data_IF_919791197908
#
_entry.id   IF_919791197908
#
_cell.length_a   1.000
_cell.length_b   1.000
_cell.length_c   1.000
_cell.angle_alpha   90.00
_cell.angle_beta   90.00
_cell.angle_gamma   90.00
#
_symmetry.space_group_name_H-M   'P 1'
#
loop_
_entity.id
_entity.type
_entity.pdbx_description
1 polymer ?
#
# COMPACT_ATOMS: atom_id res chain seq x y z
N UNK A 1 -8.50 2.17 -17.02
CA UNK A 1 -8.42 1.67 -16.04
C UNK A 1 -9.07 1.80 -14.45
N UNK A 2 -9.17 0.76 -13.63
CA UNK A 2 -9.70 0.57 -12.26
C UNK A 2 -8.62 0.81 -11.39
N UNK A 3 -8.69 0.97 -10.59
CA UNK A 3 -7.21 1.31 -9.24
C UNK A 3 -6.54 -0.43 -9.25
N UNK A 4 -7.71 -1.41 -9.46
CA UNK A 4 -7.02 -2.78 -9.20
C UNK A 4 -6.19 -2.91 -10.44
N UNK A 5 -5.77 -2.64 -11.48
CA UNK A 5 -4.84 -2.97 -12.14
C UNK A 5 -3.26 -2.29 -11.26
N UNK A 6 -3.41 -1.57 -10.69
CA UNK A 6 -1.98 -1.22 -9.65
C UNK A 6 -1.45 -2.99 -7.95
N UNK A 7 -2.60 -3.67 -9.03
CA UNK A 7 -2.35 -5.18 -8.16
C UNK A 7 -0.83 -5.34 -8.51
N UNK A 8 -0.67 -5.34 -10.02
CA UNK A 8 0.37 -5.97 -11.11
C UNK A 8 1.70 -5.50 -10.28
N UNK A 9 1.60 -3.92 -9.91
CA UNK A 9 3.01 -3.44 -9.37
C UNK A 9 2.76 -4.35 -7.82
N UNK A 10 1.55 -4.05 -6.57
CA UNK A 10 1.80 -4.17 -5.21
C UNK A 10 2.20 -5.56 -5.36
N UNK A 11 1.98 -6.94 -6.30
CA UNK A 11 2.12 -8.22 -6.25
C UNK A 11 3.77 -8.32 -6.63
N UNK A 12 4.35 -7.61 -7.57
CA UNK A 12 6.07 -7.64 -8.15
C UNK A 12 6.72 -7.07 -6.49
N UNK A 13 5.85 -6.12 -6.18
CA UNK A 13 6.57 -5.47 -4.81
C UNK A 13 6.17 -5.89 -3.67
N UNK A 14 5.93 -7.01 -3.54
CA UNK A 14 6.12 -8.06 -2.31
C UNK A 14 6.72 -8.90 -2.35
N UNK A 15 7.24 -9.19 -3.41
CA UNK A 15 8.47 -10.37 -3.61
C UNK A 15 9.58 -9.50 -3.53
N UNK A 16 9.82 -8.18 -4.13
CA UNK A 16 10.97 -7.36 -3.83
C UNK A 16 11.11 -7.19 -2.47
N UNK A 17 10.56 -7.05 -1.53
CA UNK A 17 10.24 -6.89 -0.32
C UNK A 17 10.57 -8.16 0.58
N UNK A 18 9.82 -9.63 0.17
CA UNK A 18 10.21 -10.54 0.83
C UNK A 18 11.92 -11.26 0.18
N UNK A 19 12.37 -10.89 -0.79
CA UNK A 19 13.83 -11.17 -1.29
C UNK A 19 14.80 -10.39 -0.37
N UNK A 20 14.45 -8.99 -0.51
CA UNK A 20 15.29 -8.08 -0.36
C UNK A 20 15.12 -8.13 1.79
N UNK A 21 13.99 -8.67 2.55
CA UNK A 21 14.29 -9.13 4.02
C UNK A 21 14.74 -10.36 4.10
N UNK A 22 14.96 -11.76 2.88
CA UNK A 22 15.32 -12.52 3.01
C UNK A 22 17.73 -12.63 2.89
N UNK A 23 17.74 -11.54 2.07
CA UNK A 23 19.18 -11.07 1.58
C UNK A 23 20.06 -11.04 2.45
N UNK A 24 19.84 -10.32 3.90
CA UNK A 24 20.82 -10.69 4.85
C UNK A 24 21.26 -12.25 5.20
N UNK A 25 20.35 -13.44 5.05
CA UNK A 25 20.72 -14.91 5.62
C UNK A 25 20.52 -15.29 4.45
N UNK A 26 20.50 -15.51 3.73
CA UNK A 26 20.36 -16.43 1.97
C UNK A 26 21.32 -15.80 0.73
N UNK A 27 21.77 -14.31 1.25
CA UNK A 27 23.02 -14.20 0.62
C UNK A 27 22.59 -13.36 -0.42
N UNK A 28 23.58 -12.70 -1.00
CA UNK A 28 23.24 -11.08 -1.97
C UNK A 28 22.41 -11.44 -3.46
N UNK A 29 22.68 -12.34 -3.54
CA UNK A 29 21.79 -13.17 -4.69
C UNK A 29 20.24 -12.92 -4.95
N UNK A 30 19.49 -12.43 -3.37
CA UNK A 30 18.37 -12.51 -3.30
C UNK A 30 18.57 -10.73 -3.29
N UNK A 31 18.97 -10.25 -3.00
CA UNK A 31 19.37 -8.63 -2.89
C UNK A 31 18.86 -8.08 -4.26
N UNK A 32 20.16 -8.56 -5.55
CA UNK A 32 19.87 -8.66 -6.65
C UNK A 32 18.38 -9.09 -7.19
N UNK A 33 18.16 -9.90 -6.87
CA UNK A 33 16.66 -10.64 -7.13
C UNK A 33 15.51 -9.37 -6.88
N UNK A 34 15.85 -9.33 -5.26
CA UNK A 34 14.83 -7.71 -4.90
C UNK A 34 14.95 -6.45 -6.05
N UNK A 35 16.07 -6.63 -6.00
CA UNK A 35 16.61 -4.98 -7.21
C UNK A 35 16.05 -5.30 -8.13
N UNK A 36 15.86 -6.03 -8.74
CA UNK A 36 15.36 -6.26 -10.58
C UNK A 36 14.11 -5.88 -10.54
N UNK A 37 13.16 -7.19 -9.09
CA UNK A 37 11.83 -7.11 -9.36
C UNK A 37 11.15 -5.68 -8.82
N UNK A 38 12.09 -4.88 -7.80
CA UNK A 38 11.76 -3.80 -7.38
C UNK A 38 11.38 -2.63 -8.63
N UNK A 39 12.69 -2.78 -9.56
CA UNK A 39 12.74 -1.81 -10.92
C UNK A 39 11.18 -2.43 -11.82
N UNK A 40 11.70 -3.80 -12.11
CA UNK A 40 10.39 -4.20 -12.71
C UNK A 40 8.78 -3.56 -12.23
N UNK A 41 8.46 -3.55 -11.03
CA UNK A 41 7.06 -3.18 -10.43
C UNK A 41 6.69 -1.72 -10.46
N UNK A 42 8.14 -0.72 -10.30
CA UNK A 42 8.23 0.51 -10.78
C UNK A 42 7.73 0.32 -12.21
N UNK A 43 8.07 0.07 -13.19
CA UNK A 43 7.64 -0.07 -14.69
C UNK A 43 6.37 -0.12 -14.85
N UNK A 44 5.83 -1.25 -13.96
CA UNK A 44 4.66 -1.78 -13.60
C UNK A 44 3.67 -0.93 -12.81
N UNK A 45 3.89 0.16 -12.35
CA UNK A 45 3.35 1.08 -11.54
C UNK A 45 3.01 2.23 -12.87
N UNK A 46 4.17 2.67 -13.35
CA UNK A 46 4.22 3.51 -14.31
C UNK A 46 3.14 3.30 -15.65
N UNK A 47 2.97 1.66 -16.14
CA UNK A 47 2.04 0.99 -16.88
C UNK A 47 0.61 1.38 -16.59
N UNK A 48 0.30 1.34 -15.15
CA UNK A 48 -0.91 0.74 -14.96
C UNK A 48 -1.11 2.45 -14.54
N UNK A 49 -0.26 3.25 -14.19
CA UNK A 49 -0.80 4.73 -14.19
C UNK A 49 -1.28 5.55 -15.27
N UNK A 50 -0.45 5.40 -16.12
CA UNK A 50 -0.90 6.16 -17.87
C UNK A 50 -2.24 5.72 -17.92
N UNK A 51 -2.63 4.43 -17.69
CA UNK A 51 -3.83 3.83 -17.97
C UNK A 51 -5.07 4.35 -17.21
N UNK A 52 -4.36 4.69 -16.15
CA UNK A 52 -5.60 4.95 -14.84
C UNK A 52 -6.63 6.31 -15.26
N UNK A 53 -7.70 6.10 -14.99
CA UNK A 53 -8.62 6.80 -14.98
C UNK A 53 -8.90 7.76 -13.68
N UNK A 54 -8.08 8.78 -14.02
CA UNK A 54 -8.71 9.60 -12.70
C UNK A 54 -9.69 10.07 -11.85
N UNK A 55 -10.82 10.06 -12.56
CA UNK A 55 -12.43 10.27 -12.43
C UNK A 55 -12.43 9.67 -10.86
N UNK A 56 -12.02 8.34 -11.19
CA UNK A 56 -11.93 7.39 -9.85
C UNK A 56 -11.53 7.61 -8.05
N UNK A 57 -10.81 9.05 -8.51
CA UNK A 57 -10.32 9.56 -7.52
C UNK A 57 -11.80 10.44 -6.54
N UNK A 58 -12.87 11.09 -7.42
CA UNK A 58 -14.02 11.62 -7.30
C UNK A 58 -14.99 10.41 -6.91
N UNK A 59 -14.85 9.02 -7.91
CA UNK A 59 -16.19 8.46 -7.98
C UNK A 59 -15.98 7.14 -7.60
N UNK A 60 -14.64 6.75 -7.38
CA UNK A 60 -14.46 5.37 -7.08
C UNK A 60 -14.92 4.41 -6.12
N UNK A 61 -15.54 3.18 -6.12
CA UNK A 61 -15.82 2.69 -5.05
C UNK A 61 -14.89 2.53 -3.64
N UNK A 62 -13.67 2.72 -4.10
CA UNK A 62 -11.97 2.38 -3.00
C UNK A 62 -11.27 1.55 -3.66
N UNK A 63 -11.29 0.78 -4.81
CA UNK A 63 -10.03 0.18 -5.46
C UNK A 63 -9.05 1.59 -6.39
N UNK A 64 -9.58 2.43 -6.30
CA UNK A 64 -8.69 3.56 -6.58
C UNK A 64 -7.49 3.99 -5.49
N UNK A 65 -7.83 3.67 -4.32
CA UNK A 65 -6.60 3.69 -3.54
C UNK A 65 -5.24 2.95 -3.55
N UNK A 66 -5.75 1.48 -4.20
CA UNK A 66 -4.37 0.94 -4.51
C UNK A 66 -3.27 1.58 -5.30
N UNK A 67 -3.55 2.65 -5.93
CA UNK A 67 -2.73 3.81 -6.69
C UNK A 67 -1.52 4.12 -5.52
N UNK A 68 -2.60 4.51 -4.83
CA UNK A 68 -1.20 5.10 -3.39
C UNK A 68 -0.58 3.76 -3.14
N UNK A 69 -1.09 2.92 -2.52
CA UNK A 69 -0.58 1.50 -1.65
C UNK A 69 0.48 0.88 -2.63
N UNK A 70 0.45 0.91 -4.01
CA UNK A 70 1.24 0.58 -4.92
C UNK A 70 2.68 1.08 -5.10
N UNK A 71 2.74 2.46 -4.47
CA UNK A 71 3.96 3.81 -4.12
C UNK A 71 4.23 3.53 -2.97
N UNK A 72 3.30 3.35 -1.38
CA UNK A 72 3.72 2.37 -0.62
C UNK A 72 4.52 1.43 -0.58
N UNK A 73 3.91 0.44 -0.95
CA UNK A 73 4.98 -1.00 -1.08
C UNK A 73 6.36 -1.08 -1.94
N UNK A 74 6.03 0.10 -2.81
CA UNK A 74 7.33 0.48 -3.37
C UNK A 74 8.41 1.02 -2.78
N UNK A 75 8.25 2.01 -2.02
CA UNK A 75 8.57 2.62 -0.92
C UNK A 75 9.46 1.66 0.67
N UNK A 76 8.52 1.21 0.78
CA UNK A 76 9.09 -0.51 1.24
C UNK A 76 9.74 -1.18 0.94
N UNK A 77 9.58 -1.55 -0.46
CA UNK A 77 10.46 -2.39 -1.15
C UNK A 77 11.96 -1.72 -1.10
N UNK A 78 12.08 -0.48 -1.44
CA UNK A 78 13.21 0.56 -1.44
C UNK A 78 14.03 0.53 -0.12
N UNK A 79 13.17 0.05 1.11
CA UNK A 79 13.77 0.84 2.48
C UNK A 79 14.58 -0.73 3.08
N UNK A 80 14.03 -1.75 2.42
CA UNK A 80 14.28 -2.82 2.43
C UNK A 80 15.27 -3.77 1.58
N UNK A 81 15.31 -2.99 0.58
CA UNK A 81 16.71 -3.33 -0.40
C UNK A 81 18.01 -2.31 0.43
N UNK A 82 17.92 -0.93 0.93
CA UNK A 82 18.35 -0.22 1.67
C UNK A 82 18.81 -0.97 2.85
N UNK A 83 18.43 -1.71 3.63
CA UNK A 83 18.28 -2.36 5.00
C UNK A 83 19.19 -3.79 4.49
N UNK A 84 19.30 -4.30 3.40
CA UNK A 84 19.82 -5.35 3.05
C UNK A 84 21.33 -5.92 3.42
N UNK A 85 21.89 -4.67 3.56
CA UNK A 85 23.43 -4.45 3.94
C UNK A 85 24.63 -4.88 2.68
N UNK A 86 23.91 -5.35 1.11
CA UNK A 86 24.69 -5.70 -0.13
C UNK A 86 25.25 -4.13 -0.39
N UNK A 87 24.40 -3.40 -0.51
CA UNK A 87 24.86 -2.09 -0.97
C UNK A 87 25.45 -1.23 -0.36
N UNK A 88 26.71 -0.49 -0.63
CA UNK A 88 27.77 0.24 -0.70
C UNK A 88 27.55 2.11 -1.41
N UNK A 89 28.14 2.79 -0.83
CA UNK A 89 28.30 3.78 -2.01
C UNK A 89 27.66 4.70 -2.35
N UNK A 90 27.70 4.56 -3.57
CA UNK A 90 26.89 5.60 -4.28
C UNK A 90 25.67 4.49 -4.37
N UNK A 91 25.68 3.28 -4.63
CA UNK A 91 24.31 2.44 -4.96
C UNK A 91 23.27 2.93 -3.60
N UNK A 92 24.66 2.86 -2.13
CA UNK A 92 23.58 2.90 -1.19
C UNK A 92 23.06 4.38 -1.19
N UNK A 93 23.56 5.49 -1.15
CA UNK A 93 22.81 6.68 -1.29
C UNK A 93 21.93 6.79 -2.81
N UNK A 94 21.54 6.39 -3.73
CA UNK A 94 21.23 6.33 -4.83
C UNK A 94 19.28 5.18 -4.19
N UNK A 95 19.86 4.25 -3.54
CA UNK A 95 18.63 3.71 -2.68
C UNK A 95 18.09 4.85 -1.55
N UNK A 96 18.82 4.83 -0.87
CA UNK A 96 18.31 6.37 0.58
C UNK A 96 17.74 7.21 -0.41
N UNK A 97 17.55 7.61 -1.79
CA UNK A 97 17.29 8.81 -2.03
C UNK A 97 15.76 8.15 -2.67
N UNK A 98 15.97 7.04 -3.56
CA UNK A 98 14.94 6.29 -3.79
C UNK A 98 14.15 6.24 -2.75
N UNK A 99 13.81 5.50 -1.71
CA UNK A 99 13.69 5.42 -0.81
C UNK A 99 12.69 6.48 -0.43
N UNK A 100 13.26 7.72 -0.20
CA UNK A 100 12.44 9.27 0.92
C UNK A 100 12.06 10.20 -0.66
N UNK A 101 12.20 9.50 -1.86
CA UNK A 101 11.44 9.80 -3.10
C UNK A 101 9.89 9.12 -3.27
N UNK A 102 9.84 8.13 -3.38
CA UNK A 102 8.66 7.12 -2.93
C UNK A 102 7.95 7.05 -1.76
N UNK A 103 8.62 7.47 -0.71
CA UNK A 103 7.94 7.81 0.33
C UNK A 103 7.31 8.90 0.58
N UNK A 104 7.79 10.18 -0.22
CA UNK A 104 7.11 11.27 -0.77
C UNK A 104 5.90 11.12 -1.75
N UNK A 105 6.14 10.15 -2.36
CA UNK A 105 5.22 10.55 -3.39
C UNK A 105 4.31 9.20 -2.62
N UNK A 106 4.20 8.49 -2.39
CA UNK A 106 3.59 7.64 -1.36
C UNK A 106 2.50 8.47 -0.41
N UNK A 107 3.09 9.34 0.03
CA UNK A 107 2.60 10.15 1.47
C UNK A 107 1.53 11.47 0.63
N UNK A 108 1.73 11.71 -0.90
CA UNK A 108 1.12 12.38 -1.89
C UNK A 108 -0.01 11.96 -1.99
N UNK A 109 0.04 10.64 -2.26
CA UNK A 109 -0.87 10.04 -2.89
C UNK A 109 -2.09 9.75 -1.22
N UNK A 110 -1.50 9.28 -0.39
CA UNK A 110 -2.21 9.78 0.68
C UNK A 110 -3.23 11.04 1.11
N UNK A 111 -1.94 11.65 0.63
CA UNK A 111 -2.66 13.35 0.91
C UNK A 111 -3.79 13.48 -0.22
N UNK A 112 -3.98 13.11 -1.08
CA UNK A 112 -4.70 13.58 -2.15
C UNK A 112 -5.96 12.37 -1.90
N UNK A 113 -5.70 11.21 -1.84
CA UNK A 113 -6.89 10.20 -1.56
C UNK A 113 -7.80 10.24 -0.33
N UNK A 114 -6.88 11.37 0.98
CA UNK A 114 -7.60 11.34 2.09
C UNK A 114 -8.85 12.85 1.78
N UNK A 115 -8.30 13.56 1.21
CA UNK A 115 -8.67 15.00 1.00
C UNK A 115 -9.91 14.49 0.16
N UNK A 116 -9.88 13.62 -1.28
CA UNK A 116 -11.34 12.86 -1.83
C UNK A 116 -12.25 12.27 -0.71
N UNK A 117 -11.78 11.51 -0.26
CA UNK A 117 -12.57 11.05 0.62
C UNK A 117 -12.90 11.97 1.41
N UNK A 118 -12.73 12.97 2.06
CA UNK A 118 -13.01 13.87 2.84
C UNK A 118 -14.22 14.79 2.30
N UNK A 119 -13.63 14.96 1.41
CA UNK A 119 -14.65 16.07 0.35
C UNK A 119 -16.25 15.28 -0.12
N UNK A 120 -15.72 13.88 -0.84
CA UNK A 120 -16.99 13.39 -1.35
C UNK A 120 -16.82 11.79 -0.20
N UNK A 121 -17.56 11.64 1.34
CA UNK A 121 -17.72 10.81 1.83
C UNK A 121 -18.80 9.66 1.44
N UNK A 122 -17.69 8.43 1.43
CA UNK A 122 -19.07 7.57 0.60
C UNK A 122 -19.68 6.03 2.04
N UNK A 123 -20.45 7.11 2.62
CA UNK A 123 -21.17 6.75 3.39
C UNK A 123 -21.87 5.13 3.57
N UNK A 124 -21.83 4.10 2.32
CA UNK A 124 -22.49 3.28 2.20
C UNK A 124 -21.23 2.34 1.74
N UNK A 125 -21.20 0.89 2.63
CA UNK A 125 -20.23 -0.11 2.65
C UNK A 125 -20.28 -0.81 1.35
N UNK A 126 -18.89 -0.99 0.72
CA UNK A 126 -18.56 -1.95 -0.51
C UNK A 126 -17.71 -3.16 -0.20
N UNK A 127 -18.08 -3.80 -0.99
CA UNK A 127 -15.95 -4.85 -0.27
C UNK A 127 -15.14 -4.37 -1.08
N UNK A 128 -14.96 -3.11 -2.11
CA UNK A 128 -14.23 -2.63 -2.03
C UNK A 128 -13.10 -1.49 -1.28
N UNK A 129 -13.94 -1.70 0.01
CA UNK A 129 -13.81 -0.25 0.98
C UNK A 129 -12.04 -1.14 1.42
N UNK A 130 -12.08 -2.91 1.31
CA UNK A 130 -11.22 -3.65 1.95
C UNK A 130 -9.69 -2.89 1.18
N UNK A 131 -9.77 -2.35 -0.37
CA UNK A 131 -8.99 -1.76 -0.90
C UNK A 131 -8.07 -0.76 -0.57
N UNK A 132 -8.39 -0.12 0.25
CA UNK A 132 -8.22 1.33 1.21
C UNK A 132 -7.45 1.17 2.58
N UNK A 133 -7.70 -0.12 2.84
CA UNK A 133 -6.96 -0.40 4.53
C UNK A 133 -5.72 -1.28 4.14
N UNK A 134 -5.36 -1.85 2.88
CA UNK A 134 -3.69 -2.22 2.41
C UNK A 134 -3.52 -1.08 2.06
N UNK A 135 -3.16 -0.19 1.88
CA UNK A 135 -2.64 1.53 1.06
C UNK A 135 -2.30 1.87 2.78
N UNK A 136 -3.07 2.34 3.86
CA UNK A 136 -3.00 2.74 4.64
C UNK A 136 -2.11 2.45 5.64
N UNK A 137 -1.82 1.19 5.72
CA UNK A 137 -1.20 0.24 6.39
C UNK A 137 0.12 0.19 6.02
N UNK A 138 0.33 0.28 4.57
CA UNK A 138 1.42 -0.17 3.54
C UNK A 138 2.12 1.27 3.97
N UNK A 139 1.25 2.67 3.85
CA UNK A 139 1.49 4.05 4.16
C UNK A 139 2.72 3.72 5.16
N UNK A 140 1.83 3.81 6.41
CA UNK A 140 2.10 3.48 7.87
C UNK A 140 3.72 2.36 8.13
N UNK A 141 3.62 1.57 7.31
CA UNK A 141 4.73 0.34 7.25
C UNK A 141 6.10 0.94 6.42
N UNK A 142 5.72 1.39 5.02
CA UNK A 142 6.92 2.17 4.63
C UNK A 142 7.46 3.60 5.61
N UNK A 143 6.73 4.38 5.84
CA UNK A 143 7.26 5.26 6.97
C UNK A 143 7.82 4.64 7.76
N UNK A 144 7.82 4.13 8.66
CA UNK A 144 8.34 3.45 10.25
C UNK A 144 9.65 2.33 9.33
N UNK A 145 9.63 2.10 8.64
CA UNK A 145 10.89 1.29 7.39
C UNK A 145 11.98 1.88 6.96
N UNK A 146 11.21 3.13 6.66
CA UNK A 146 12.32 4.06 6.21
C UNK A 146 12.65 4.71 7.28
N UNK A 147 12.12 5.08 7.95
CA UNK A 147 12.79 5.66 9.53
C UNK A 147 13.87 5.33 9.83
N UNK A 148 13.88 3.72 10.17
CA UNK A 148 15.02 3.18 10.84
C UNK A 148 16.22 2.60 9.38
N UNK A 149 15.77 2.08 8.21
CA UNK A 149 16.63 2.39 6.99
C UNK A 149 17.68 3.43 6.40
N UNK A 150 16.66 4.58 6.52
CA UNK A 150 17.29 6.27 5.85
C UNK A 150 17.59 6.89 7.11
N UNK A 151 17.61 6.50 8.55
CA UNK A 151 18.43 7.22 9.98
C UNK A 151 17.38 8.70 9.59
N UNK A 152 15.91 8.91 9.59
CA UNK A 152 15.16 9.81 9.64
C UNK A 152 14.15 9.62 10.88
N UNK A 153 14.41 10.41 12.05
CA UNK A 153 13.60 9.78 12.88
C UNK A 153 12.84 10.25 12.93
N UNK A 154 12.02 11.70 12.63
CA UNK A 154 10.74 12.24 12.50
C UNK A 154 9.75 11.08 11.96
N UNK A 155 10.31 10.13 10.88
CA UNK A 155 9.15 9.30 10.38
C UNK A 155 8.68 8.31 11.05
N UNK A 156 9.15 8.21 12.11
CA UNK A 156 9.02 7.06 13.50
C UNK A 156 7.49 7.65 13.87
N UNK A 157 7.23 8.32 14.60
CA UNK A 157 6.22 8.90 14.84
C UNK A 157 4.91 9.28 14.32
N UNK A 158 5.34 9.59 12.86
CA UNK A 158 4.67 9.37 11.77
C UNK A 158 3.96 8.48 11.36
N UNK A 159 4.88 7.57 10.98
CA UNK A 159 4.47 5.82 11.09
C UNK A 159 3.51 5.34 12.07
N UNK A 160 3.67 6.02 13.34
CA UNK A 160 2.51 5.26 13.93
C UNK A 160 1.57 5.98 14.31
N UNK A 161 1.27 6.59 13.64
CA UNK A 161 0.28 8.10 13.89
C UNK A 161 -0.53 7.30 12.61
N UNK A 162 0.09 7.22 11.71
CA UNK A 162 -0.63 6.82 10.09
C UNK A 162 -0.58 4.93 10.47
N UNK A 163 -0.52 4.60 11.46
CA UNK A 163 -0.81 3.09 11.37
C UNK A 163 -2.02 3.08 12.75
N UNK A 164 -2.10 3.27 13.57
CA UNK A 164 -3.48 3.82 14.63
C UNK A 164 -4.46 4.42 13.45
N UNK A 165 -4.10 5.32 12.22
CA UNK A 165 -5.44 5.45 11.46
C UNK A 165 -5.65 4.38 10.84
N UNK A 166 -4.81 3.50 10.40
CA UNK A 166 -4.56 2.47 9.55
C UNK A 166 -5.66 1.13 10.26
N UNK A 167 -5.58 1.25 11.21
CA UNK A 167 -6.11 0.43 12.33
C UNK A 167 -7.49 0.49 12.79
N UNK A 168 -7.47 1.98 12.70
CA UNK A 168 -8.90 2.47 13.05
C UNK A 168 -9.76 2.46 11.82
N UNK A 169 -9.52 2.34 10.68
CA UNK A 169 -10.31 2.42 9.06
C UNK A 169 -9.99 0.92 8.99
N UNK A 170 -9.63 -0.13 9.02
CA UNK A 170 -9.61 -1.43 9.66
C UNK A 170 -10.73 -2.00 9.76
N UNK A 171 -10.51 -1.41 11.48
CA UNK A 171 -12.11 -1.88 12.35
C UNK A 171 -13.13 -1.38 11.93
N UNK A 172 -13.35 0.02 11.57
CA UNK A 172 -14.90 0.42 10.55
C UNK A 172 -14.73 -0.57 8.98
N UNK A 173 -14.29 -0.99 8.41
CA UNK A 173 -14.06 -1.70 7.39
C UNK A 173 -14.91 -3.19 7.45
N UNK A 174 -14.30 -3.62 8.76
CA UNK A 174 -14.15 -5.18 9.22
C UNK A 174 -15.61 -5.22 9.70
N UNK A 175 -16.15 -3.63 10.85
CA UNK A 175 -17.59 -3.98 10.84
C UNK A 175 -18.47 -4.00 9.87
N UNK A 176 -18.03 -3.27 8.90
CA UNK A 176 -19.25 -2.95 7.99
C UNK A 176 -19.62 -4.19 6.98
N UNK A 177 -18.24 -5.10 6.89
CA UNK A 177 -17.91 -6.41 6.57
C UNK A 177 -19.32 -7.22 7.45
N UNK A 178 -19.19 -7.79 8.33
CA UNK A 178 -19.96 -7.89 9.69
C UNK A 178 -21.39 -8.01 9.49
N UNK A 179 -21.96 -6.72 9.44
CA UNK A 179 -22.84 -5.87 9.57
C UNK A 179 -23.59 -6.54 7.75
N UNK A 180 -22.80 -6.61 6.88
CA UNK A 180 -23.22 -6.75 5.83
C UNK A 180 -23.75 -8.48 5.79
N UNK A 181 -22.37 -9.33 6.12
CA UNK A 181 -22.93 -10.86 6.47
C UNK A 181 -24.33 -11.44 7.15
N UNK A 182 -24.19 -10.71 8.40
CA UNK A 182 -25.30 -10.42 9.62
C UNK A 182 -27.17 -10.23 8.76
N UNK A 183 -26.77 -9.56 7.90
CA UNK A 183 -28.28 -9.03 6.95
C UNK A 183 -28.20 -10.01 6.03
N UNK A 184 -27.54 -10.22 5.29
CA UNK A 184 -27.41 -11.11 4.38
C UNK A 184 -28.10 -12.96 4.99
N UNK A 185 -27.29 -13.26 5.54
CA UNK A 185 -28.09 -14.38 6.48
C UNK A 185 -29.13 -14.49 7.38
N UNK A 186 -30.02 -13.12 7.57
CA UNK A 186 -31.28 -12.64 8.65
C UNK A 186 -32.17 -13.09 7.45
N UNK A 187 -32.02 -12.43 6.08
CA UNK A 187 -32.75 -12.19 5.25
C UNK A 187 -32.92 -13.70 4.09
N UNK A 188 -32.08 -14.55 4.37
CA UNK A 188 -32.46 -15.75 3.97
C UNK A 188 -32.77 -17.06 4.88
N UNK A 189 -32.61 -16.54 6.29
CA UNK A 189 -33.78 -17.34 6.61
C UNK A 189 -34.91 -17.21 6.82
N UNK A 190 -35.53 -16.11 6.30
CA UNK A 190 -36.92 -15.24 6.69
C UNK A 190 -37.39 -15.93 5.44
N UNK A 191 -36.87 -16.54 3.82
CA UNK A 191 -37.04 -16.82 3.02
C UNK A 191 -37.60 -18.09 2.83
N UNK A 192 -36.37 -19.11 3.78
CA UNK A 192 -36.63 -20.03 3.73
C UNK A 192 -37.31 -20.69 5.12
N UNK A 193 -37.88 -19.60 5.41
CA UNK A 193 -39.05 -20.56 6.76
C UNK A 193 -40.70 -19.63 5.88
N UNK A 194 -40.75 -19.21 4.46
CA UNK A 194 -42.07 -19.07 3.63
C UNK A 194 -41.80 -19.97 2.42
N UNK A 195 -41.16 -20.99 1.95
CA UNK A 195 -41.42 -22.13 1.85
C UNK A 195 -41.36 -23.12 2.12
#
# INVERSE_FOLDING_TARGET
MPGAAFLICVATQGLAVLAAVLAPQAGDRLAWAALVLFLLGLGLYVDALVRFDLRQLAVGAGDHWVAGGAMAISALAASKLLASGTWSGTAHTALRTTTLVLLGIALGWYLVLACFEAARPRLHYDLRRWSTVFPLGMTAGAALSTAAAARVSWLDPLGRVLLWIAAAVWLLTAYGAVRRVARAAGEARMAGERV
#
